data_IF_358677667008
#
_entry.id   IF_358677667008
#
_cell.length_a   1.000
_cell.length_b   1.000
_cell.length_c   1.000
_cell.angle_alpha   90.00
_cell.angle_beta   90.00
_cell.angle_gamma   90.00
#
_symmetry.space_group_name_H-M   'P 1'
#
loop_
_entity.id
_entity.type
_entity.pdbx_description
1 polymer ?
#
# COMPACT_ATOMS: atom_id res chain seq x y z
N UNK A 1 49.45 38.05 -6.85
CA UNK A 1 48.95 39.27 -5.81
C UNK A 1 47.76 39.76 -6.72
N UNK A 2 46.80 39.63 -6.53
CA UNK A 2 45.72 40.07 -7.53
C UNK A 2 45.29 41.34 -7.50
N UNK A 3 45.37 41.79 -8.31
CA UNK A 3 44.59 43.59 -8.23
C UNK A 3 42.96 43.60 -8.47
N UNK A 4 42.46 44.21 -7.65
CA UNK A 4 40.81 43.81 -7.06
C UNK A 4 40.23 45.23 -8.11
N UNK A 5 39.73 44.80 -8.85
CA UNK A 5 38.90 46.17 -9.48
C UNK A 5 37.24 45.85 -8.94
N UNK A 6 37.57 47.75 -8.49
CA UNK A 6 36.12 47.89 -8.22
C UNK A 6 35.13 48.33 -9.04
N UNK A 7 33.79 47.51 -8.95
CA UNK A 7 32.85 48.20 -10.18
C UNK A 7 31.53 48.52 -9.35
N UNK A 8 31.02 49.96 -9.91
CA UNK A 8 30.28 50.02 -9.35
C UNK A 8 28.35 49.71 -9.76
N UNK A 9 27.73 49.12 -8.55
CA UNK A 9 26.49 48.94 -9.27
C UNK A 9 25.52 49.95 -9.30
N UNK A 10 24.96 50.56 -10.53
CA UNK A 10 24.01 51.58 -10.68
C UNK A 10 23.07 51.07 -10.74
N UNK A 11 22.21 51.05 -9.39
CA UNK A 11 20.63 51.16 -9.50
C UNK A 11 19.67 52.33 -10.10
N UNK A 12 19.48 51.68 -11.24
CA UNK A 12 18.25 52.53 -12.05
C UNK A 12 16.81 51.44 -11.76
N UNK A 13 15.99 51.80 -10.90
CA UNK A 13 14.94 51.58 -11.00
C UNK A 13 14.14 51.77 -12.44
N UNK A 14 13.56 50.94 -13.00
CA UNK A 14 12.70 50.94 -14.01
C UNK A 14 11.48 50.32 -13.66
N UNK A 15 10.34 50.97 -12.95
CA UNK A 15 9.08 50.86 -12.97
C UNK A 15 8.32 50.16 -14.11
N UNK A 16 8.15 48.75 -14.20
CA UNK A 16 7.81 48.14 -15.45
C UNK A 16 6.35 47.92 -14.76
N UNK A 17 5.12 48.68 -15.35
CA UNK A 17 3.08 48.36 -15.25
C UNK A 17 3.34 47.19 -14.99
N UNK A 18 2.69 46.60 -13.76
CA UNK A 18 2.11 45.49 -13.57
C UNK A 18 0.98 45.44 -14.16
N UNK A 19 1.12 44.94 -15.56
CA UNK A 19 -0.24 44.06 -15.89
C UNK A 19 -0.77 43.07 -15.65
N UNK A 20 -1.92 43.36 -14.53
CA UNK A 20 -2.81 42.06 -13.99
C UNK A 20 -2.85 41.28 -15.06
N UNK A 21 -1.89 40.27 -15.50
CA UNK A 21 -2.61 39.41 -16.11
C UNK A 21 -3.31 38.23 -15.01
N UNK A 22 -4.40 38.58 -14.20
CA UNK A 22 -5.11 37.25 -13.84
C UNK A 22 -4.67 35.84 -14.86
N UNK A 23 -4.11 35.16 -14.13
CA UNK A 23 -3.89 33.93 -14.11
C UNK A 23 -4.91 33.28 -14.23
N UNK A 24 -5.27 33.26 -15.63
CA UNK A 24 -6.18 32.28 -16.16
C UNK A 24 -5.44 30.65 -15.70
N UNK A 25 -6.31 30.45 -14.43
CA UNK A 25 -6.15 28.49 -14.05
C UNK A 25 -6.97 28.11 -15.17
N UNK A 26 -5.75 27.60 -15.96
CA UNK A 26 -6.62 26.70 -16.99
C UNK A 26 -6.89 25.10 -16.07
N UNK A 27 -7.83 24.77 -15.50
CA UNK A 27 -8.05 23.53 -14.93
C UNK A 27 -8.33 22.50 -15.71
N UNK A 28 -6.37 21.84 -16.18
CA UNK A 28 -6.16 21.37 -17.09
C UNK A 28 -6.76 19.77 -16.65
N UNK A 29 -7.61 19.45 -16.48
CA UNK A 29 -8.16 18.28 -16.77
C UNK A 29 -6.89 17.02 -16.95
N UNK A 30 -6.59 16.66 -15.91
CA UNK A 30 -5.24 15.36 -16.29
C UNK A 30 -6.07 13.95 -16.39
N UNK A 31 -5.68 13.56 -17.76
CA UNK A 31 -6.39 12.38 -18.09
C UNK A 31 -5.83 11.38 -17.79
N UNK A 32 -5.82 9.94 -18.36
CA UNK A 32 -5.37 8.97 -18.08
C UNK A 32 -4.70 8.75 -18.95
N UNK A 33 -3.12 8.58 -18.75
CA UNK A 33 -2.15 8.15 -20.12
C UNK A 33 -2.41 6.32 -20.21
N UNK A 34 -2.84 5.87 -19.42
CA UNK A 34 -3.00 4.46 -19.39
C UNK A 34 -4.34 3.81 -19.95
N UNK A 35 -4.01 3.05 -21.21
CA UNK A 35 -5.07 1.87 -21.33
C UNK A 35 -5.29 0.35 -21.65
N UNK A 36 -5.97 -0.23 -21.24
CA UNK A 36 -6.40 -1.50 -21.61
C UNK A 36 -6.45 -2.06 -22.92
N UNK A 37 -5.34 -3.07 -23.46
CA UNK A 37 -5.14 -3.27 -24.92
C UNK A 37 -6.05 -4.59 -24.79
N UNK A 38 -7.65 -4.35 -24.95
CA UNK A 38 -8.72 -5.65 -25.08
C UNK A 38 -8.47 -6.78 -25.96
N UNK A 39 -7.70 -6.57 -27.55
CA UNK A 39 -7.55 -6.90 -28.35
C UNK A 39 -6.98 -8.06 -27.83
N UNK A 40 -5.63 -7.58 -27.72
CA UNK A 40 -4.13 -8.16 -27.27
C UNK A 40 -4.76 -8.75 -26.04
N UNK A 41 -5.42 -8.58 -25.33
CA UNK A 41 -5.76 -9.22 -24.14
C UNK A 41 -6.65 -10.96 -24.83
N UNK A 42 -7.25 -10.56 -25.36
CA UNK A 42 -8.14 -11.40 -25.86
C UNK A 42 -7.82 -12.68 -26.90
N UNK A 43 -6.82 -11.90 -27.36
CA UNK A 43 -6.20 -13.05 -28.37
C UNK A 43 -4.82 -13.65 -28.00
N UNK A 44 -4.82 -13.47 -26.85
CA UNK A 44 -3.59 -14.10 -25.43
C UNK A 44 -3.85 -15.00 -24.48
N UNK A 45 -5.13 -14.28 -23.87
CA UNK A 45 -5.44 -15.08 -22.83
C UNK A 45 -5.55 -16.63 -22.80
N UNK A 46 -5.48 -17.64 -21.06
CA UNK A 46 -5.86 -18.74 -21.03
C UNK A 46 -6.39 -18.94 -20.14
N UNK A 47 -7.37 -19.30 -20.34
CA UNK A 47 -8.18 -19.41 -18.46
C UNK A 47 -8.49 -17.95 -18.44
N UNK A 48 -8.75 -17.63 -18.81
CA UNK A 48 -9.46 -15.89 -18.58
C UNK A 48 -8.57 -15.08 -18.19
N UNK A 49 -7.12 -15.25 -18.13
CA UNK A 49 -5.67 -14.75 -17.79
C UNK A 49 -4.59 -14.35 -18.97
N UNK A 50 -4.10 -13.50 -18.89
CA UNK A 50 -2.71 -13.15 -19.57
C UNK A 50 -1.67 -12.77 -19.06
N UNK A 51 -1.00 -13.81 -18.79
CA UNK A 51 0.42 -13.72 -17.91
C UNK A 51 1.56 -13.53 -18.92
N UNK A 52 2.35 -12.70 -18.08
CA UNK A 52 3.39 -12.41 -19.56
C UNK A 52 4.62 -11.67 -18.45
N UNK A 53 6.23 -11.54 -18.95
CA UNK A 53 6.53 -10.47 -18.68
C UNK A 53 7.40 -9.71 -18.89
N UNK A 54 7.59 -8.26 -18.79
CA UNK A 54 7.23 -6.95 -19.52
C UNK A 54 9.16 -6.96 -19.70
N UNK A 55 9.68 -5.63 -20.13
CA UNK A 55 10.93 -5.77 -20.85
C UNK A 55 12.11 -5.02 -19.43
N UNK A 56 11.15 -4.96 -18.19
CA UNK A 56 11.96 -4.96 -16.92
C UNK A 56 12.14 -5.95 -16.16
N UNK A 57 11.46 -6.93 -16.21
CA UNK A 57 11.70 -8.18 -16.01
C UNK A 57 10.75 -8.19 -14.42
N UNK A 58 9.60 -7.65 -14.91
CA UNK A 58 8.63 -7.71 -13.80
C UNK A 58 7.31 -8.98 -14.36
N UNK A 59 6.69 -9.67 -13.68
CA UNK A 59 5.18 -10.09 -13.84
C UNK A 59 4.17 -9.54 -13.96
N UNK A 60 3.27 -9.64 -15.34
CA UNK A 60 2.19 -8.73 -15.52
C UNK A 60 1.32 -9.92 -15.16
N UNK A 61 0.26 -9.87 -15.00
CA UNK A 61 -1.11 -10.87 -15.32
C UNK A 61 -2.81 -9.88 -15.38
N UNK A 62 -3.02 -10.22 -16.18
CA UNK A 62 -3.42 -9.61 -16.77
C UNK A 62 -5.20 -10.47 -16.79
N UNK A 63 -6.28 -9.60 -16.60
CA UNK A 63 -7.65 -10.49 -15.99
C UNK A 63 -9.03 -9.84 -16.59
N UNK A 64 -9.73 -10.37 -17.15
CA UNK A 64 -11.56 -9.72 -16.65
C UNK A 64 -11.86 -9.96 -15.16
N UNK A 65 -12.50 -8.98 -14.95
CA UNK A 65 -13.35 -8.75 -13.67
C UNK A 65 -14.92 -8.34 -14.11
N UNK A 66 -15.48 -8.96 -13.06
CA UNK A 66 -17.21 -8.72 -13.30
C UNK A 66 -17.30 -6.78 -13.70
N UNK A 67 -16.15 -5.77 -13.54
CA UNK A 67 -16.70 -4.72 -14.18
C UNK A 67 -15.98 -3.83 -15.20
N UNK A 68 -15.06 -5.11 -15.70
CA UNK A 68 -14.30 -4.36 -16.76
C UNK A 68 -13.09 -5.43 -16.77
N UNK A 69 -11.87 -4.67 -16.51
CA UNK A 69 -10.32 -5.39 -16.30
C UNK A 69 -9.15 -5.19 -15.36
N UNK A 70 -8.61 -6.37 -15.14
CA UNK A 70 -7.38 -6.00 -14.21
C UNK A 70 -6.14 -6.26 -14.91
N UNK A 71 -4.84 -5.27 -14.34
CA UNK A 71 -3.88 -5.35 -14.83
C UNK A 71 -2.49 -5.23 -13.25
N UNK A 72 -2.41 -6.51 -12.81
CA UNK A 72 -1.51 -6.58 -11.64
C UNK A 72 -0.02 -6.92 -12.07
N UNK A 73 1.22 -5.72 -11.59
CA UNK A 73 2.40 -5.41 -11.73
C UNK A 73 3.01 -5.68 -10.29
N UNK A 74 4.18 -7.61 -10.53
CA UNK A 74 4.75 -7.84 -9.56
C UNK A 74 5.83 -7.14 -9.69
N UNK A 75 6.76 -6.68 -9.38
CA UNK A 75 7.50 -5.84 -8.96
C UNK A 75 9.09 -6.89 -8.63
N UNK A 76 9.40 -7.24 -9.47
CA UNK A 76 11.08 -8.15 -9.82
C UNK A 76 11.87 -8.18 -8.30
N UNK A 77 12.08 -6.31 -7.77
CA UNK A 77 13.00 -6.06 -6.30
C UNK A 77 12.13 -5.44 -5.68
N UNK A 78 10.84 -5.57 -5.21
CA UNK A 78 10.21 -4.57 -4.27
C UNK A 78 9.77 -6.05 -3.51
N UNK A 79 9.56 -6.01 -2.25
CA UNK A 79 8.82 -7.03 -1.13
C UNK A 79 7.77 -6.94 -1.54
N UNK A 80 7.01 -7.89 -1.20
CA UNK A 80 5.62 -7.71 -1.39
C UNK A 80 4.88 -6.68 -2.03
N UNK A 81 5.19 -5.90 -3.18
CA UNK A 81 4.63 -4.71 -3.62
C UNK A 81 3.98 -5.46 -4.94
N UNK A 82 2.95 -4.87 -5.46
CA UNK A 82 2.06 -4.66 -6.79
C UNK A 82 1.86 -3.93 -6.96
N UNK A 83 1.91 -3.01 -8.05
CA UNK A 83 0.92 -2.19 -8.57
C UNK A 83 -0.50 -2.73 -9.39
N UNK A 84 -1.51 -2.55 -8.96
CA UNK A 84 -2.87 -2.48 -9.45
C UNK A 84 -3.22 -1.32 -10.33
N UNK A 85 -4.00 -1.53 -11.68
CA UNK A 85 -4.55 -1.19 -12.51
C UNK A 85 -5.70 -1.92 -12.84
N UNK A 86 -6.55 -0.98 -12.40
CA UNK A 86 -8.84 -1.59 -12.97
C UNK A 86 -8.87 -1.03 -14.08
N UNK A 87 -9.39 -0.99 -15.04
CA UNK A 87 -10.06 -0.48 -16.17
C UNK A 87 -11.77 -0.83 -16.40
N UNK A 88 -12.30 -0.30 -16.98
CA UNK A 88 -13.58 0.10 -17.17
C UNK A 88 -13.49 -0.97 -17.78
N UNK A 89 -14.81 -1.23 -18.64
CA UNK A 89 -15.36 -2.46 -19.90
C UNK A 89 -14.68 -1.99 -21.25
N UNK A 90 -14.51 -0.48 -21.27
CA UNK A 90 -13.88 0.24 -21.94
C UNK A 90 -12.57 0.28 -22.26
N UNK A 91 -11.89 -0.55 -21.20
CA UNK A 91 -10.57 -0.52 -21.42
C UNK A 91 -10.03 0.80 -20.86
N UNK A 92 -10.28 1.78 -20.47
CA UNK A 92 -10.60 3.03 -20.00
C UNK A 92 -10.12 3.04 -18.37
N UNK A 93 -8.87 3.42 -17.72
CA UNK A 93 -8.21 3.40 -16.71
C UNK A 93 -9.06 4.29 -15.69
N UNK A 94 -9.90 3.42 -14.41
CA UNK A 94 -10.49 3.05 -13.49
C UNK A 94 -9.86 3.74 -12.26
N UNK A 95 -8.65 3.09 -11.52
CA UNK A 95 -7.76 3.40 -10.60
C UNK A 95 -6.72 2.53 -10.94
N UNK A 96 -5.52 3.39 -10.51
CA UNK A 96 -4.27 2.80 -10.31
C UNK A 96 -3.45 2.90 -8.76
N UNK A 97 -2.75 2.29 -7.72
CA UNK A 97 -2.03 2.12 -7.01
C UNK A 97 -1.11 1.18 -6.92
N UNK A 98 -0.59 1.08 -5.69
CA UNK A 98 0.45 0.08 -5.28
C UNK A 98 -0.64 -0.47 -4.05
N UNK A 99 -0.45 -2.17 -4.14
CA UNK A 99 -0.75 -2.98 -2.84
C UNK A 99 0.17 -3.49 -1.98
N UNK A 100 0.33 -3.22 -0.61
CA UNK A 100 0.85 -4.61 -0.16
C UNK A 100 0.30 -5.80 -0.26
N UNK A 101 0.72 -6.47 -1.17
CA UNK A 101 0.37 -8.19 -0.93
C UNK A 101 0.45 -9.27 0.28
N UNK A 102 1.19 -8.85 1.11
CA UNK A 102 1.44 -9.68 2.29
C UNK A 102 0.21 -9.17 3.62
N UNK A 103 -0.52 -8.59 2.78
CA UNK A 103 -1.70 -8.28 4.06
C UNK A 103 -2.63 -7.71 2.62
N UNK A 104 -2.93 -7.22 1.28
CA UNK A 104 -4.02 -7.14 1.13
C UNK A 104 -4.82 -5.62 0.80
N UNK A 105 -3.40 -4.37 1.26
CA UNK A 105 -4.13 -3.22 1.73
C UNK A 105 -3.42 -2.37 0.48
N UNK A 106 -4.18 -1.44 -0.23
CA UNK A 106 -3.56 -0.12 -0.60
C UNK A 106 -2.59 0.71 0.23
N UNK A 107 -1.26 0.88 -0.49
CA UNK A 107 0.09 1.62 0.34
C UNK A 107 0.09 2.53 -0.69
N UNK A 108 0.89 3.83 -0.50
CA UNK A 108 1.05 5.29 -0.67
C UNK A 108 -0.52 5.69 -2.02
N UNK A 109 0.18 6.65 -2.46
CA UNK A 109 -1.00 7.63 -3.50
C UNK A 109 -1.76 6.27 -4.89
N UNK A 110 -3.41 6.63 -4.43
CA UNK A 110 -4.31 6.07 -5.50
C UNK A 110 -4.84 6.87 -6.31
N UNK A 111 -4.65 6.60 -7.31
CA UNK A 111 -5.38 7.36 -8.19
C UNK A 111 -7.14 7.12 -8.90
N UNK A 112 -8.10 7.29 -8.60
CA UNK A 112 -9.71 7.29 -9.37
C UNK A 112 -9.77 7.95 -10.53
N UNK A 113 -10.27 7.66 -11.65
CA UNK A 113 -10.79 8.27 -12.60
C UNK A 113 -12.05 7.96 -13.11
N UNK A 114 -13.13 9.09 -13.65
CA UNK A 114 -14.18 8.51 -14.78
C UNK A 114 -14.27 7.55 -15.71
N UNK A 115 -15.09 6.95 -15.72
CA UNK A 115 -15.45 6.35 -17.94
C UNK A 115 -14.79 7.46 -18.85
N UNK A 116 -14.74 8.62 -18.84
CA UNK A 116 -14.09 9.65 -19.46
C UNK A 116 -12.14 9.54 -19.53
N UNK A 117 -12.04 9.15 -18.63
CA UNK A 117 -10.34 8.70 -17.99
C UNK A 117 -9.99 10.33 -17.49
N UNK A 118 -10.47 11.11 -16.71
CA UNK A 118 -10.39 12.22 -15.83
C UNK A 118 -10.65 12.08 -14.41
N UNK A 119 -9.15 12.05 -14.01
CA UNK A 119 -8.81 12.13 -12.74
C UNK A 119 -10.00 12.93 -11.77
N UNK A 120 -10.48 11.91 -11.21
CA UNK A 120 -11.52 12.69 -10.54
C UNK A 120 -11.22 12.53 -8.73
N UNK A 121 -10.42 11.42 -8.56
CA UNK A 121 -9.63 11.68 -7.04
C UNK A 121 -8.10 10.80 -6.76
N UNK A 122 -7.77 11.90 -5.67
CA UNK A 122 -6.34 10.89 -5.00
C UNK A 122 -6.35 10.79 -4.04
N UNK A 123 -5.84 9.96 -3.43
CA UNK A 123 -5.86 9.43 -2.08
C UNK A 123 -4.64 8.53 -1.51
N UNK A 124 -3.96 9.64 -0.71
CA UNK A 124 -3.09 8.87 0.02
C UNK A 124 -3.05 8.09 1.47
N UNK A 125 -2.86 6.58 0.55
CA UNK A 125 -3.12 5.97 1.77
C UNK A 125 -2.53 5.44 3.15
N UNK A 126 -1.25 6.08 2.98
CA UNK A 126 -0.24 5.71 4.09
C UNK A 126 -0.37 7.39 4.55
N UNK A 127 -0.93 8.05 4.03
CA UNK A 127 -0.89 9.86 5.11
C UNK A 127 -1.35 9.22 6.40
N UNK A 128 -2.68 8.47 7.03
CA UNK A 128 -2.78 8.13 7.92
C UNK A 128 -2.08 7.33 9.05
N UNK A 129 -1.07 6.88 8.47
CA UNK A 129 0.17 5.73 9.27
C UNK A 129 1.54 6.71 9.21
N UNK A 130 1.52 7.68 9.30
CA UNK A 130 2.95 8.77 9.17
C UNK A 130 3.76 8.33 10.10
N UNK A 131 3.21 8.09 11.20
CA UNK A 131 3.92 8.27 12.89
C UNK A 131 4.24 6.47 12.81
N UNK A 132 4.04 5.78 12.01
CA UNK A 132 3.97 4.40 12.13
C UNK A 132 4.04 3.42 10.76
N UNK A 133 4.97 4.44 9.81
CA UNK A 133 4.52 3.98 8.66
C UNK A 133 5.06 1.97 8.36
N UNK A 134 5.00 1.65 7.16
CA UNK A 134 5.00 0.20 7.08
C UNK A 134 6.24 -0.14 7.30
N UNK A 135 7.55 0.43 7.20
CA UNK A 135 9.10 0.64 7.01
C UNK A 135 9.38 0.15 8.30
N UNK A 136 8.24 0.53 9.33
CA UNK A 136 8.55 1.03 10.94
C UNK A 136 8.20 -0.67 11.58
N UNK A 137 7.08 -1.30 10.66
CA UNK A 137 5.78 -2.24 10.94
C UNK A 137 7.11 -3.56 10.40
N UNK A 138 7.59 -3.66 9.45
CA UNK A 138 8.64 -4.47 9.12
C UNK A 138 9.77 -4.10 9.82
N UNK A 139 10.24 -3.47 10.32
CA UNK A 139 11.59 -3.60 10.55
C UNK A 139 11.20 -4.02 12.35
N UNK A 140 10.22 -3.86 12.87
CA UNK A 140 9.81 -4.09 14.85
C UNK A 140 9.46 -5.86 14.33
N UNK A 141 8.96 -6.16 13.34
CA UNK A 141 8.74 -8.10 13.19
C UNK A 141 9.88 -8.16 12.64
N UNK A 142 11.27 -7.86 11.80
CA UNK A 142 12.50 -8.01 12.17
C UNK A 142 13.44 -8.36 13.58
N UNK A 143 13.02 -7.34 14.08
CA UNK A 143 13.52 -7.04 15.04
C UNK A 143 13.35 -8.47 15.89
N UNK A 144 12.29 -8.67 15.94
CA UNK A 144 11.52 -9.70 17.17
C UNK A 144 11.91 -11.42 15.75
N UNK A 145 12.38 -10.93 14.97
CA UNK A 145 13.11 -12.20 14.12
C UNK A 145 11.73 -13.13 13.54
N UNK A 146 10.83 -12.43 13.43
CA UNK A 146 9.86 -13.11 13.15
C UNK A 146 9.91 -12.74 11.25
N UNK A 147 9.39 -14.32 10.75
CA UNK A 147 9.37 -14.49 9.21
C UNK A 147 8.37 -13.81 8.72
N UNK A 148 9.11 -12.69 7.62
CA UNK A 148 7.59 -12.11 6.88
C UNK A 148 6.84 -12.45 5.94
N UNK A 149 7.70 -13.65 5.57
CA UNK A 149 6.51 -14.64 4.44
C UNK A 149 5.74 -15.84 4.94
N UNK A 150 6.25 -16.28 6.28
CA UNK A 150 5.99 -17.31 6.72
C UNK A 150 4.74 -17.69 6.75
N UNK A 151 3.75 -18.48 6.33
CA UNK A 151 2.70 -19.20 6.07
C UNK A 151 1.53 -18.29 7.27
N UNK A 152 1.67 -18.17 8.45
CA UNK A 152 1.20 -17.55 9.08
C UNK A 152 1.36 -16.13 9.88
N UNK A 153 2.22 -15.56 8.61
CA UNK A 153 2.86 -13.97 9.09
C UNK A 153 1.33 -13.54 8.38
N UNK A 154 0.75 -12.33 8.80
CA UNK A 154 0.21 -11.75 8.54
C UNK A 154 0.34 -9.75 9.07
N UNK A 155 0.22 -8.88 8.18
CA UNK A 155 0.40 -7.70 8.34
C UNK A 155 -0.80 -7.12 7.64
N UNK A 156 -1.19 -5.99 8.46
CA UNK A 156 -2.75 -5.59 7.98
C UNK A 156 -2.80 -4.17 8.79
N UNK A 157 -3.56 -3.28 8.20
CA UNK A 157 -4.06 -2.21 8.49
C UNK A 157 -5.54 -2.13 8.60
N UNK A 158 -6.01 -0.98 9.14
CA UNK A 158 -7.83 -0.41 9.22
C UNK A 158 -7.63 0.53 10.01
N UNK A 159 -8.80 1.78 9.73
CA UNK A 159 -9.46 2.15 10.51
C UNK A 159 -10.34 0.89 11.92
N UNK A 160 -10.19 1.75 13.18
CA UNK A 160 -11.06 0.93 14.09
C UNK A 160 -12.19 1.67 13.71
N UNK A 161 -13.51 0.77 15.10
CA UNK A 161 -14.55 1.70 15.17
C UNK A 161 -14.74 2.85 15.89
N UNK A 162 -13.34 3.51 16.27
CA UNK A 162 -13.44 5.32 16.70
C UNK A 162 -12.43 5.69 15.27
N UNK A 163 -12.38 5.22 14.37
CA UNK A 163 -11.70 6.05 13.07
C UNK A 163 -10.14 5.77 13.41
N UNK A 164 -9.30 4.93 14.35
CA UNK A 164 -8.23 5.39 14.76
C UNK A 164 -7.48 4.28 13.59
N UNK A 165 -6.33 4.79 13.24
CA UNK A 165 -5.46 3.91 11.86
C UNK A 165 -4.31 2.98 12.92
N UNK A 166 -5.02 1.75 12.22
CA UNK A 166 -4.78 0.54 13.40
C UNK A 166 -3.65 -0.45 12.46
N UNK A 167 -2.18 -0.94 13.05
CA UNK A 167 -1.84 -2.13 12.27
C UNK A 167 -2.20 -3.33 13.23
N UNK A 168 -2.50 -4.38 13.14
CA UNK A 168 -2.50 -5.47 13.17
C UNK A 168 -1.39 -6.49 12.44
N UNK A 169 -0.53 -7.07 13.52
CA UNK A 169 0.50 -7.91 12.96
C UNK A 169 0.30 -9.34 13.58
N UNK A 170 0.82 -10.55 12.59
CA UNK A 170 0.94 -11.52 13.74
C UNK A 170 1.50 -12.53 12.87
N UNK A 171 3.01 -13.17 13.74
CA UNK A 171 3.54 -14.53 13.26
C UNK A 171 3.43 -15.44 14.15
N UNK A 172 4.12 -17.00 13.55
CA UNK A 172 4.10 -17.85 14.51
C UNK A 172 5.24 -17.90 15.39
N UNK A 173 4.94 -18.06 16.57
CA UNK A 173 6.61 -18.19 17.42
C UNK A 173 7.50 -18.63 17.73
N UNK A 174 7.08 -20.02 16.53
CA UNK A 174 7.40 -21.35 16.68
C UNK A 174 7.61 -21.87 17.80
N UNK A 175 6.60 -21.86 18.28
CA UNK A 175 6.46 -23.17 19.32
C UNK A 175 4.93 -23.08 19.60
N UNK A 176 4.50 -24.71 20.09
CA UNK A 176 3.61 -25.34 20.39
C UNK A 176 2.90 -25.61 21.76
N UNK A 177 1.50 -25.21 22.42
CA UNK A 177 1.44 -25.77 23.26
C UNK A 177 1.08 -27.32 23.48
N UNK A 178 1.23 -27.71 24.79
CA UNK A 178 0.95 -28.96 25.57
C UNK A 178 -0.20 -29.89 24.47
N UNK A 179 -1.07 -28.88 24.09
CA UNK A 179 -2.04 -29.50 23.24
C UNK A 179 -1.52 -29.21 21.57
N UNK A 180 -0.50 -28.87 21.47
CA UNK A 180 -0.01 -29.36 20.01
C UNK A 180 -0.60 -27.80 19.22
N UNK A 181 -1.04 -26.76 19.74
CA UNK A 181 -1.54 -25.46 19.15
C UNK A 181 -0.40 -24.80 18.36
N UNK A 182 -0.51 -24.23 17.40
CA UNK A 182 0.40 -23.15 17.37
C UNK A 182 0.49 -21.74 17.72
N UNK A 183 1.34 -21.35 18.65
CA UNK A 183 1.35 -19.96 19.41
C UNK A 183 1.80 -19.47 18.36
N UNK A 184 0.39 -17.90 17.85
CA UNK A 184 0.64 -17.01 17.48
C UNK A 184 1.01 -15.84 18.02
N UNK A 185 2.10 -14.86 18.16
CA UNK A 185 2.26 -13.44 18.67
C UNK A 185 1.33 -12.56 17.76
N UNK A 186 0.99 -11.88 18.13
CA UNK A 186 -0.12 -10.92 17.87
C UNK A 186 0.20 -9.20 18.49
N UNK A 187 -0.10 -8.35 17.73
CA UNK A 187 0.14 -7.30 18.54
C UNK A 187 -0.56 -6.14 17.58
N UNK A 188 -0.92 -5.14 18.20
CA UNK A 188 -1.86 -4.05 17.84
C UNK A 188 -0.93 -2.89 18.04
N UNK A 189 -0.73 -2.37 16.91
CA UNK A 189 -0.25 -0.97 16.86
C UNK A 189 -1.55 0.55 16.36
N UNK A 190 -1.35 1.38 17.33
CA UNK A 190 -2.10 3.10 17.11
C UNK A 190 -1.04 3.38 16.22
N UNK A 191 -1.38 3.63 15.17
CA UNK A 191 -0.48 4.47 14.05
C UNK A 191 -0.45 5.63 14.15
N UNK A 192 -1.42 5.89 14.73
CA UNK A 192 -1.36 7.94 14.78
C UNK A 192 -0.43 8.12 15.88
N UNK A 193 -0.59 7.66 17.07
CA UNK A 193 0.80 7.49 18.22
C UNK A 193 1.48 7.04 18.08
N UNK A 194 1.94 6.39 16.97
CA UNK A 194 2.89 5.31 16.83
C UNK A 194 3.79 4.78 17.85
N UNK A 195 2.50 4.07 18.47
CA UNK A 195 2.70 2.98 19.75
C UNK A 195 2.14 1.93 19.44
N UNK A 196 2.71 0.73 20.13
CA UNK A 196 2.49 -0.65 20.60
C UNK A 196 0.68 -0.45 22.06
N UNK A 197 -0.13 -0.91 21.79
CA UNK A 197 -1.02 -0.80 22.19
C UNK A 197 -1.71 -2.11 22.80
N UNK A 198 -1.11 -3.10 22.12
CA UNK A 198 -1.63 -4.52 22.93
C UNK A 198 -0.38 -5.27 22.23
N UNK A 199 -0.40 -6.16 22.77
CA UNK A 199 0.47 -7.94 22.77
C UNK A 199 0.06 -8.92 23.26
N UNK A 200 -0.63 -10.29 22.13
CA UNK A 200 -0.94 -11.12 22.97
C UNK A 200 -0.92 -12.48 22.21
N UNK A 201 -0.79 -13.30 23.15
CA UNK A 201 -0.67 -15.21 22.49
C UNK A 201 -1.83 -15.40 21.85
N UNK A 202 -2.32 -16.06 21.16
CA UNK A 202 -3.44 -16.68 20.51
C UNK A 202 -3.07 -18.02 19.53
N UNK A 203 -3.52 -19.16 19.84
CA UNK A 203 -3.58 -20.48 19.49
C UNK A 203 -4.39 -21.03 17.90
N UNK A 204 -4.15 -21.76 17.58
CA UNK A 204 -4.79 -22.26 16.56
C UNK A 204 -4.36 -23.85 16.23
N UNK A 205 -4.89 -24.29 15.89
CA UNK A 205 -4.67 -25.64 15.17
C UNK A 205 -4.30 -26.16 13.34
N UNK A 206 -3.13 -26.57 13.10
CA UNK A 206 -2.70 -26.60 11.68
C UNK A 206 -3.90 -27.67 10.92
N UNK A 207 -4.82 -28.39 11.85
CA UNK A 207 -5.75 -29.05 11.07
C UNK A 207 -6.53 -29.54 12.27
N UNK A 208 -8.04 -30.14 11.64
CA UNK A 208 -8.81 -30.32 11.95
C UNK A 208 -9.23 -31.42 13.42
N UNK A 209 -8.93 -30.45 14.02
CA UNK A 209 -9.00 -31.24 15.91
C UNK A 209 -10.72 -31.44 16.44
N UNK A 210 -11.47 -32.73 16.42
CA UNK A 210 -12.32 -32.77 16.88
C UNK A 210 -12.51 -32.04 18.39
N UNK A 211 -11.41 -31.78 18.94
CA UNK A 211 -10.97 -30.84 20.36
C UNK A 211 -11.67 -29.61 20.58
N UNK A 212 -12.79 -29.25 20.86
CA UNK A 212 -13.79 -27.94 20.57
C UNK A 212 -12.91 -26.74 21.48
N UNK A 213 -12.21 -26.66 22.16
CA UNK A 213 -11.21 -25.73 23.40
C UNK A 213 -10.02 -25.08 22.82
N UNK A 214 -9.92 -24.38 21.62
CA UNK A 214 -8.90 -23.77 21.60
C UNK A 214 -9.08 -22.88 22.88
N UNK A 215 -7.26 -22.72 23.49
CA UNK A 215 -6.93 -21.99 24.59
C UNK A 215 -7.18 -20.61 24.66
N UNK A 216 -7.89 -19.95 25.58
CA UNK A 216 -8.39 -18.63 25.37
C UNK A 216 -6.58 -17.73 25.39
N UNK A 217 -6.82 -16.72 24.53
CA UNK A 217 -5.67 -15.79 24.26
C UNK A 217 -4.64 -15.48 25.70
N UNK A 218 -3.86 -15.40 25.48
CA UNK A 218 -3.08 -15.15 26.50
C UNK A 218 -2.96 -13.55 26.31
N UNK A 219 -2.76 -12.51 27.15
CA UNK A 219 -2.63 -11.07 27.02
C UNK A 219 -1.30 -10.80 27.63
N UNK A 220 -0.38 -10.43 26.75
CA UNK A 220 1.37 -10.02 27.49
C UNK A 220 0.65 -8.38 27.71
N UNK A 221 0.29 -7.65 27.17
CA UNK A 221 0.10 -6.41 27.47
C UNK A 221 -1.46 -5.84 27.01
N UNK A 222 -1.81 -5.08 27.71
CA UNK A 222 -2.84 -4.22 26.97
C UNK A 222 -3.34 -3.07 27.80
N UNK A 223 -3.09 -1.42 26.58
CA UNK A 223 -3.03 0.02 27.23
C UNK A 223 -4.15 0.77 27.11
N UNK A 224 -5.46 -0.58 26.69
CA UNK A 224 -6.38 -0.09 26.27
C UNK A 224 -7.59 -0.46 27.75
N UNK A 225 -6.75 -0.94 28.52
CA UNK A 225 -7.43 -1.54 29.95
C UNK A 225 -7.37 -1.00 31.18
N UNK A 226 -6.55 0.63 30.88
CA UNK A 226 -6.55 1.74 32.05
C UNK A 226 -7.52 2.29 32.21
#
# INVERSE_FOLDING_TARGET
>A
MKKIILIQLLCLLSSCNGQDKKTEVKNEQIKAEKKFDIKRFNENKKSGEYIYTDSLGNQITEITTKKGYGRYVSLKNEFNVKFLYHFYSTGILKEEGKVFDGGGFRIGTWNFYDEKGVLTKSIDYDKPFEKYPLEKVLAYMKSRKAELLGMYTRIYRKFDEKEVPMWYISWDAHQRTKDDCITMVNIEIDAQKGEIVKEYHSFFWEYNNPYDKIPAPVIIFDKTKK
#
